data_IF_053314300516
#
_entry.id   IF_053314300516
#
_cell.length_a   1.000
_cell.length_b   1.000
_cell.length_c   1.000
_cell.angle_alpha   90.00
_cell.angle_beta   90.00
_cell.angle_gamma   90.00
#
_symmetry.space_group_name_H-M   'P 1'
#
loop_
_entity.id
_entity.type
_entity.pdbx_description
1 polymer ?
#
# COMPACT_ATOMS: atom_id res chain seq x y z
N UNK A 1 -9.00 -9.65 7.44
CA UNK A 1 -9.30 -8.83 8.66
C UNK A 1 -9.90 -7.23 7.88
N UNK A 2 -10.38 -6.64 8.78
CA UNK A 2 -10.60 -5.19 8.42
C UNK A 2 -9.61 -4.59 7.36
N UNK A 3 -8.14 -4.30 8.68
CA UNK A 3 -7.09 -3.75 7.94
C UNK A 3 -6.34 -4.34 6.58
N UNK A 4 -6.52 -5.56 6.36
CA UNK A 4 -6.27 -6.43 4.89
C UNK A 4 -7.00 -5.70 4.06
N UNK A 5 -8.11 -5.28 4.41
CA UNK A 5 -9.27 -5.05 3.51
C UNK A 5 -8.64 -3.72 2.53
N UNK A 6 -8.34 -2.85 3.57
CA UNK A 6 -7.75 -1.69 3.00
C UNK A 6 -6.66 -1.45 2.20
N UNK A 7 -5.87 -2.26 2.56
CA UNK A 7 -4.53 -2.64 1.90
C UNK A 7 -4.72 -3.16 0.39
N UNK A 8 -5.88 -3.83 -0.03
CA UNK A 8 -6.11 -5.01 -1.11
C UNK A 8 -7.11 -4.26 -1.82
N UNK A 9 -8.13 -4.23 -1.56
CA UNK A 9 -9.37 -3.76 -2.30
C UNK A 9 -9.34 -1.99 -2.46
N UNK A 10 -9.99 -2.07 -3.85
CA UNK A 10 -10.22 -0.54 -4.59
C UNK A 10 -10.62 0.46 -3.64
N UNK A 11 -11.87 0.04 -2.93
CA UNK A 11 -12.99 0.85 -2.12
C UNK A 11 -11.62 1.20 -0.98
N UNK A 12 -11.23 0.07 -0.35
CA UNK A 12 -9.70 0.28 0.97
C UNK A 12 -9.03 1.34 0.50
N UNK A 13 -8.08 1.08 -0.59
CA UNK A 13 -7.03 1.68 -1.17
C UNK A 13 -7.37 2.92 -1.35
N UNK A 14 -8.41 3.61 -1.87
CA UNK A 14 -8.83 5.46 -2.26
C UNK A 14 -9.24 5.79 -1.10
N UNK A 15 -9.05 5.34 0.08
CA UNK A 15 -9.48 6.02 0.88
C UNK A 15 -8.22 6.55 2.16
N UNK A 16 -6.95 5.87 1.44
CA UNK A 16 -5.49 6.55 2.28
C UNK A 16 -4.32 6.68 1.09
N UNK A 17 -4.40 5.82 0.81
CA UNK A 17 -3.26 4.88 -0.56
C UNK A 17 -3.05 6.13 -1.64
N UNK A 18 -4.42 6.21 -2.50
CA UNK A 18 -4.68 6.68 -3.98
C UNK A 18 -6.18 7.52 -4.15
N UNK A 19 -5.64 8.68 -5.23
CA UNK A 19 -7.17 9.26 -5.54
C UNK A 19 -8.18 7.87 -6.01
N UNK A 20 -8.01 7.08 -6.99
CA UNK A 20 -8.53 6.60 -7.54
C UNK A 20 -7.37 4.96 -7.69
N UNK A 21 -8.49 3.71 -8.45
CA UNK A 21 -7.76 2.66 -8.29
C UNK A 21 -8.27 1.75 -9.78
N UNK A 22 -8.16 1.73 -10.57
CA UNK A 22 -8.71 0.60 -11.64
C UNK A 22 -7.68 -0.87 -11.44
N UNK A 23 -8.95 -1.95 -11.28
CA UNK A 23 -8.30 -3.25 -11.35
C UNK A 23 -8.78 -4.25 -12.54
N UNK A 24 -7.90 -4.58 -13.96
CA UNK A 24 -8.13 -5.21 -14.95
C UNK A 24 -7.93 -6.54 -14.68
N UNK A 25 -8.85 -7.90 -14.38
CA UNK A 25 -8.75 -9.15 -14.39
C UNK A 25 -7.59 -9.10 -13.09
N UNK A 26 -7.20 -10.29 -12.54
CA UNK A 26 -6.76 -10.62 -11.00
C UNK A 26 -5.34 -9.66 -10.74
N UNK A 27 -4.45 -9.36 -11.95
CA UNK A 27 -2.96 -8.78 -11.72
C UNK A 27 -2.34 -7.66 -11.97
N UNK A 28 -3.29 -6.94 -12.86
CA UNK A 28 -3.63 -5.45 -13.34
C UNK A 28 -3.91 -4.43 -12.51
N UNK A 29 -3.56 -3.56 -11.97
CA UNK A 29 -3.85 -2.64 -10.98
C UNK A 29 -3.16 -0.90 -11.55
N UNK A 30 -4.27 -0.09 -12.23
CA UNK A 30 -3.71 0.83 -12.17
C UNK A 30 -3.93 2.31 -11.29
N UNK A 31 -3.55 2.55 -10.52
CA UNK A 31 -3.50 3.48 -9.71
C UNK A 31 -3.05 5.13 -9.83
N UNK A 32 -4.05 5.76 -10.03
CA UNK A 32 -4.67 6.85 -9.78
C UNK A 32 -3.95 8.22 -8.78
N UNK A 33 -3.06 9.31 -9.33
CA UNK A 33 -2.68 10.19 -8.15
C UNK A 33 -2.60 11.36 -9.04
N UNK A 34 -3.05 12.42 -8.56
CA UNK A 34 -3.74 13.51 -9.10
C UNK A 34 -4.30 13.17 -10.72
N UNK A 35 -4.31 12.65 -11.49
CA UNK A 35 -4.97 12.45 -12.34
C UNK A 35 -4.11 11.52 -13.30
N UNK A 36 -2.93 11.09 -12.84
CA UNK A 36 -1.73 10.27 -13.46
C UNK A 36 -2.37 9.33 -13.36
N UNK A 37 -2.29 7.67 -14.02
CA UNK A 37 -2.37 6.81 -14.05
C UNK A 37 -1.10 6.18 -13.59
N UNK A 38 -0.69 4.62 -13.26
CA UNK A 38 0.47 4.16 -12.50
C UNK A 38 -0.18 2.73 -12.45
N UNK A 39 0.19 2.72 -14.00
CA UNK A 39 0.09 0.80 -13.60
C UNK A 39 1.21 0.23 -13.40
N UNK A 40 0.33 -0.97 -12.30
CA UNK A 40 1.27 -1.85 -11.57
C UNK A 40 0.49 -3.33 -11.98
N UNK A 41 1.27 -4.43 -11.28
CA UNK A 41 1.18 -5.68 -11.21
C UNK A 41 1.23 -6.07 -9.94
N UNK A 42 0.18 -6.84 -9.54
CA UNK A 42 -0.04 -7.58 -8.01
C UNK A 42 0.79 -8.91 -8.39
N UNK A 43 2.38 -9.02 -7.64
CA UNK A 43 2.86 -9.67 -7.79
C UNK A 43 2.85 -10.60 -6.70
N UNK A 44 2.29 -10.85 -5.49
CA UNK A 44 1.77 -11.40 -4.52
C UNK A 44 0.90 -11.27 -3.04
N UNK A 45 0.20 -12.02 -2.92
CA UNK A 45 -0.83 -11.88 -2.58
C UNK A 45 -1.23 -12.90 -1.28
N UNK A 46 -1.23 -12.99 0.10
CA UNK A 46 -1.00 -13.75 0.91
C UNK A 46 -2.74 -13.01 1.42
N UNK A 47 -3.45 -13.79 1.69
CA UNK A 47 -5.08 -13.10 2.23
C UNK A 47 -4.35 -12.86 3.80
N UNK A 48 -5.14 -11.59 4.19
CA UNK A 48 -5.40 -11.05 5.56
C UNK A 48 -3.91 -11.07 5.61
N UNK A 49 -2.94 -11.01 5.11
CA UNK A 49 -1.25 -10.85 5.16
C UNK A 49 -0.65 -10.06 4.72
N UNK A 50 -0.26 -9.98 3.62
CA UNK A 50 0.55 -9.40 2.86
C UNK A 50 -0.09 -9.14 1.26
N UNK A 51 0.58 -8.07 0.59
CA UNK A 51 0.41 -7.62 -0.87
C UNK A 51 1.62 -7.27 -1.17
N UNK A 52 1.96 -7.77 -2.53
CA UNK A 52 3.29 -6.95 -3.26
C UNK A 52 3.08 -6.42 -4.57
N UNK A 53 3.05 -5.41 -4.86
CA UNK A 53 2.94 -4.53 -6.31
C UNK A 53 4.14 -4.09 -7.06
N UNK A 54 4.23 -4.46 -7.91
CA UNK A 54 5.35 -3.51 -8.94
C UNK A 54 4.99 -2.87 -10.07
N UNK A 55 5.31 -1.39 -9.75
CA UNK A 55 4.78 -0.51 -10.81
C UNK A 55 5.33 -0.60 -11.65
N UNK A 56 4.80 -1.04 -12.88
CA UNK A 56 4.87 -0.97 -14.35
C UNK A 56 6.39 -0.26 -15.22
N UNK A 57 6.32 1.05 -14.36
CA UNK A 57 7.47 1.85 -15.00
C UNK A 57 8.71 2.12 -14.13
N UNK A 58 8.74 1.46 -13.51
CA UNK A 58 10.03 1.56 -12.38
C UNK A 58 10.68 0.30 -12.74
N UNK A 59 12.36 0.67 -12.13
CA UNK A 59 13.36 -0.85 -12.37
C UNK A 59 13.01 -2.30 -11.96
N UNK A 60 13.28 -3.43 -12.22
CA UNK A 60 12.19 -4.28 -12.39
C UNK A 60 12.59 -5.16 -11.02
N UNK A 61 13.42 -5.00 -10.49
CA UNK A 61 13.92 -5.27 -9.00
C UNK A 61 12.97 -4.21 -8.23
N UNK A 62 12.03 -3.25 -7.84
CA UNK A 62 11.56 -2.49 -6.93
C UNK A 62 10.22 -2.90 -7.09
N UNK A 63 9.29 -2.57 -5.68
CA UNK A 63 8.24 -2.88 -5.72
C UNK A 63 7.99 -1.92 -4.64
N UNK A 64 6.62 -2.32 -4.21
CA UNK A 64 6.21 -2.12 -2.97
C UNK A 64 5.05 -3.32 -2.09
N UNK A 65 5.29 -3.11 -0.99
CA UNK A 65 4.81 -4.20 -0.31
C UNK A 65 3.91 -3.56 1.20
N UNK A 66 2.61 -4.07 1.59
CA UNK A 66 2.06 -3.75 2.83
C UNK A 66 2.17 -5.36 3.74
N UNK A 67 2.69 -5.33 4.51
CA UNK A 67 2.33 -6.85 5.50
C UNK A 67 2.03 -6.00 6.55
N UNK A 68 0.81 -7.21 6.91
CA UNK A 68 0.23 -6.97 8.49
C UNK A 68 0.75 -7.89 9.79
N UNK A 69 1.25 -7.69 10.02
CA UNK A 69 1.92 -8.16 11.26
C UNK A 69 1.43 -7.75 12.70
N UNK A 70 1.60 -9.25 13.49
CA UNK A 70 1.17 -9.19 14.75
C UNK A 70 1.67 -9.51 15.79
N UNK A 71 2.33 -8.57 17.25
CA UNK A 71 3.10 -9.08 18.02
C UNK A 71 2.37 -10.17 19.06
N UNK A 72 2.89 -11.25 18.92
CA UNK A 72 2.97 -12.48 19.75
C UNK A 72 2.53 -12.53 20.77
N UNK A 73 2.95 -11.50 21.53
CA UNK A 73 3.10 -11.16 22.88
C UNK A 73 1.72 -10.21 23.50
N UNK A 74 1.47 -9.07 22.63
CA UNK A 74 0.18 -7.90 23.38
C UNK A 74 -0.80 -8.47 22.40
N UNK A 75 -0.61 -9.18 21.09
CA UNK A 75 -1.89 -9.29 20.19
C UNK A 75 -1.91 -7.95 19.19
N UNK A 76 -1.16 -7.39 19.58
CA UNK A 76 -1.30 -5.52 18.68
C UNK A 76 -0.75 -6.45 16.57
N UNK A 77 -1.68 -5.51 16.16
CA UNK A 77 -1.55 -6.07 14.80
C UNK A 77 -0.67 -4.16 14.41
N UNK A 78 0.27 -4.83 13.40
CA UNK A 78 1.18 -3.63 12.84
C UNK A 78 1.00 -3.62 11.30
N UNK A 79 1.62 -2.38 10.44
CA UNK A 79 1.80 -2.67 9.82
C UNK A 79 2.98 -2.03 8.79
N UNK A 80 4.07 -2.96 8.21
CA UNK A 80 5.10 -2.74 7.51
C UNK A 80 5.01 -2.60 6.33
N UNK A 81 5.49 -1.12 6.05
CA UNK A 81 5.70 -0.77 4.55
C UNK A 81 7.03 -0.95 4.20
N UNK A 82 7.12 -1.46 2.84
CA UNK A 82 8.52 -1.43 1.86
C UNK A 82 8.32 -1.21 0.62
N UNK A 83 9.04 -0.20 0.54
CA UNK A 83 9.51 0.58 -0.84
C UNK A 83 10.68 0.74 -0.94
N UNK A 84 10.61 1.53 -1.94
CA UNK A 84 12.60 2.15 -2.86
C UNK A 84 11.98 3.67 -3.32
N UNK A 85 13.47 4.21 -2.83
CA UNK A 85 13.19 5.65 -3.13
C UNK A 85 14.73 5.60 -3.44
N UNK A 86 15.31 6.85 -4.13
CA UNK A 86 16.70 7.51 -3.78
C UNK A 86 16.98 8.27 -2.53
N UNK A 87 18.80 7.53 -2.39
CA UNK A 87 18.71 7.90 -0.83
C UNK A 87 18.65 9.56 -0.58
N UNK A 88 18.41 10.44 -1.27
CA UNK A 88 18.40 11.46 -1.01
C UNK A 88 17.14 11.93 -0.78
N UNK A 89 16.08 10.84 -1.00
CA UNK A 89 14.76 11.28 -0.68
C UNK A 89 13.97 10.44 0.22
N UNK A 90 14.87 9.68 0.57
CA UNK A 90 13.97 9.11 2.44
C UNK A 90 13.20 9.85 2.85
N UNK A 91 14.16 10.90 3.80
CA UNK A 91 12.94 11.83 4.53
C UNK A 91 11.39 12.29 3.97
N UNK A 92 12.09 12.54 2.38
CA UNK A 92 10.69 12.94 2.10
C UNK A 92 9.34 11.93 2.10
N UNK A 93 10.22 10.91 1.25
CA UNK A 93 9.08 9.50 1.55
C UNK A 93 8.37 9.34 2.68
N UNK A 94 9.55 8.80 4.10
CA UNK A 94 8.97 8.64 5.18
C UNK A 94 8.22 9.52 5.25
N UNK A 95 7.90 11.28 5.52
CA UNK A 95 6.95 12.61 5.85
C UNK A 95 5.49 11.95 5.02
N UNK A 96 5.76 11.28 3.25
CA UNK A 96 4.89 11.16 3.06
C UNK A 96 4.23 9.50 3.27
N UNK A 97 4.82 8.81 3.72
CA UNK A 97 3.96 7.76 3.78
C UNK A 97 3.44 8.01 5.74
N UNK A 98 4.38 8.89 6.40
CA UNK A 98 3.41 8.85 7.45
C UNK A 98 2.46 9.67 7.63
N UNK A 99 2.21 10.54 6.57
CA UNK A 99 0.86 11.13 6.23
C UNK A 99 -0.45 10.06 5.17
N UNK A 100 0.22 9.44 4.75
CA UNK A 100 -1.01 8.44 3.68
C UNK A 100 -1.09 7.33 4.95
N UNK A 101 -0.20 7.08 6.44
CA UNK A 101 -0.72 5.92 7.44
C UNK A 101 -1.40 6.96 8.37
N UNK A 102 -1.62 8.19 8.33
CA UNK A 102 -1.95 8.86 9.42
C UNK A 102 -4.16 9.18 8.47
N UNK A 103 -3.81 8.88 6.98
CA UNK A 103 -5.35 8.55 6.89
C UNK A 103 -5.86 7.10 6.66
N UNK A 104 -4.99 6.42 6.53
CA UNK A 104 -5.49 5.14 7.09
C UNK A 104 -6.13 4.99 8.30
N UNK A 105 -5.51 5.28 9.30
CA UNK A 105 -5.87 5.38 10.51
C UNK A 105 -7.55 5.84 11.12
N UNK A 106 -7.50 6.84 10.24
CA UNK A 106 -8.55 7.48 10.23
C UNK A 106 -9.69 7.33 9.73
N UNK A 107 -9.31 6.14 8.86
CA UNK A 107 -10.71 5.42 7.55
C UNK A 107 -10.86 4.24 8.85
N UNK A 108 -9.89 4.35 9.14
CA UNK A 108 -9.90 2.60 10.59
C UNK A 108 -10.80 3.28 11.25
N UNK A 109 -11.06 4.11 12.04
CA UNK A 109 -11.83 4.79 13.18
C UNK A 109 -10.73 4.98 13.97
N UNK A 110 -9.16 5.01 13.69
CA UNK A 110 -7.95 5.16 15.14
C UNK A 110 -7.37 6.24 15.61
N UNK A 111 -7.68 7.03 15.12
CA UNK A 111 -7.40 8.14 15.07
C UNK A 111 -7.77 9.17 16.69
#
# INVERSE_FOLDING_TARGET
TILFQYLSTPSGLVEWFCDDVNIKGSKSYIFIWDGEENPAELVKKVNGKLIKFKLLNNPADEYFQFEVTKDELTGDIGLLITDYVDEDEVEEMNMLWESQVTELKHALGLA
#
